data_IF_006393448269
#
_entry.id   IF_006393448269
#
_cell.length_a   1.000
_cell.length_b   1.000
_cell.length_c   1.000
_cell.angle_alpha   90.00
_cell.angle_beta   90.00
_cell.angle_gamma   90.00
#
_symmetry.space_group_name_H-M   'P 1'
#
loop_
_entity.id
_entity.type
_entity.pdbx_description
1 polymer ?
#
# COMPACT_ATOMS: atom_id res chain seq x y z
N UNK A 1 31.50 18.84 15.03
CA UNK A 1 30.03 17.62 14.68
C UNK A 1 29.36 18.12 13.61
N UNK A 2 29.94 16.90 12.32
CA UNK A 2 30.01 17.63 11.21
C UNK A 2 28.36 17.27 10.67
N UNK A 3 26.96 18.16 10.71
CA UNK A 3 25.79 17.79 10.11
C UNK A 3 25.50 16.74 9.16
N UNK A 4 25.34 15.76 9.69
CA UNK A 4 24.78 14.94 8.57
C UNK A 4 23.71 15.23 7.43
N UNK A 5 24.07 15.06 5.99
CA UNK A 5 23.45 15.65 4.98
C UNK A 5 21.73 14.63 4.81
N UNK A 6 20.59 15.72 4.89
CA UNK A 6 19.71 15.31 4.65
C UNK A 6 18.89 14.70 3.50
N UNK A 7 18.78 13.41 3.29
CA UNK A 7 18.66 12.98 2.08
C UNK A 7 17.23 13.45 1.49
N UNK A 8 17.36 13.89 0.53
CA UNK A 8 16.00 14.94 0.03
C UNK A 8 15.94 13.91 -1.22
N UNK A 9 14.72 14.17 -1.26
CA UNK A 9 13.50 12.95 -2.42
C UNK A 9 12.48 13.85 -3.24
N UNK A 10 12.80 13.19 -4.44
CA UNK A 10 11.66 13.60 -5.59
C UNK A 10 10.74 12.91 -6.16
N UNK A 11 9.67 12.79 -6.27
CA UNK A 11 8.60 12.43 -6.91
C UNK A 11 8.31 12.29 -8.56
N UNK A 12 8.30 11.43 -9.18
CA UNK A 12 7.90 11.27 -10.28
C UNK A 12 6.90 9.75 -10.78
N UNK A 13 5.72 10.03 -12.00
CA UNK A 13 4.55 9.33 -12.04
C UNK A 13 4.78 8.74 -13.61
N UNK A 14 3.81 7.56 -13.70
CA UNK A 14 3.65 7.25 -15.22
C UNK A 14 2.30 5.97 -15.19
N UNK A 15 1.78 6.23 -15.35
CA UNK A 15 0.21 5.16 -15.35
C UNK A 15 -0.63 4.40 -17.10
N UNK A 16 -0.55 3.37 -17.67
CA UNK A 16 -1.57 2.80 -18.34
C UNK A 16 -1.74 1.64 -18.30
N UNK A 17 -0.73 0.90 -17.57
CA UNK A 17 -0.86 -1.18 -17.73
C UNK A 17 -1.65 -2.01 -16.78
N UNK A 18 -2.43 -0.91 -15.82
CA UNK A 18 -2.69 -2.43 -14.59
C UNK A 18 -3.95 -2.56 -14.25
N UNK A 19 -4.91 -1.69 -15.32
CA UNK A 19 -6.23 -2.22 -14.84
C UNK A 19 -6.86 -3.55 -15.17
N UNK A 20 -6.68 -3.76 -16.40
CA UNK A 20 -7.36 -5.36 -16.82
C UNK A 20 -7.10 -6.66 -15.92
N UNK A 21 -5.30 -6.18 -15.15
CA UNK A 21 -5.36 -7.70 -14.36
C UNK A 21 -5.62 -7.52 -13.16
N UNK A 22 -6.49 -6.29 -12.43
CA UNK A 22 -6.97 -5.91 -11.99
C UNK A 22 -8.56 -6.30 -11.70
N UNK A 23 -9.22 -6.50 -13.18
CA UNK A 23 -10.41 -6.97 -12.74
C UNK A 23 -10.44 -8.09 -13.06
N UNK A 24 -9.94 -9.04 -13.47
CA UNK A 24 -9.89 -10.73 -13.56
C UNK A 24 -9.79 -11.24 -12.30
N UNK A 25 -8.53 -10.50 -11.21
CA UNK A 25 -8.71 -10.70 -9.87
C UNK A 25 -10.21 -11.04 -8.92
N UNK A 26 -10.88 -9.69 -8.90
CA UNK A 26 -11.77 -8.88 -8.43
C UNK A 26 -13.12 -10.42 -8.91
N UNK A 27 -13.02 -10.92 -10.17
CA UNK A 27 -14.21 -11.29 -10.62
C UNK A 27 -14.31 -12.75 -9.83
N UNK A 28 -12.81 -13.12 -10.05
CA UNK A 28 -12.35 -14.94 -9.22
C UNK A 28 -12.77 -14.39 -7.79
N UNK A 29 -12.62 -13.49 -6.78
CA UNK A 29 -12.17 -13.57 -5.84
C UNK A 29 -13.98 -13.50 -5.09
N UNK A 30 -14.95 -12.98 -6.10
CA UNK A 30 -16.47 -12.88 -6.15
C UNK A 30 -17.04 -14.25 -6.10
N UNK A 31 -16.33 -14.98 -7.24
CA UNK A 31 -16.94 -16.47 -7.32
C UNK A 31 -16.98 -16.91 -5.88
N UNK A 32 -15.31 -17.08 -5.55
CA UNK A 32 -15.05 -17.91 -4.43
C UNK A 32 -16.10 -17.39 -3.30
N UNK A 33 -15.95 -16.12 -2.62
CA UNK A 33 -16.68 -15.60 -1.75
C UNK A 33 -18.53 -16.59 -1.80
N UNK A 34 -18.94 -16.50 -3.23
CA UNK A 34 -20.24 -16.88 -3.33
C UNK A 34 -20.29 -18.04 -2.98
N UNK A 35 -19.77 -19.10 -3.31
CA UNK A 35 -19.49 -20.40 -3.48
C UNK A 35 -19.41 -20.81 -1.98
N UNK A 36 -18.40 -20.02 -0.81
CA UNK A 36 -18.35 -20.17 0.90
C UNK A 36 -19.54 -19.91 1.26
N UNK A 37 -20.20 -18.93 0.76
CA UNK A 37 -21.61 -18.75 1.53
C UNK A 37 -23.05 -19.42 1.35
N UNK A 38 -22.76 -19.93 -0.07
CA UNK A 38 -23.89 -21.15 -0.44
C UNK A 38 -23.39 -22.40 0.83
N UNK A 39 -22.11 -23.27 0.84
CA UNK A 39 -21.51 -23.86 1.80
C UNK A 39 -22.24 -24.11 3.03
N UNK A 40 -21.94 -22.27 3.51
CA UNK A 40 -22.13 -22.23 4.91
C UNK A 40 -23.52 -21.67 5.32
N UNK A 41 -24.67 -21.82 4.18
CA UNK A 41 -25.98 -21.79 4.05
C UNK A 41 -26.33 -23.05 4.51
N UNK A 42 -25.97 -24.01 3.40
CA UNK A 42 -26.49 -25.49 3.55
C UNK A 42 -25.92 -26.16 4.85
N UNK A 43 -24.48 -25.79 5.50
CA UNK A 43 -24.56 -25.98 6.52
C UNK A 43 -24.83 -26.32 7.94
N UNK A 44 -25.02 -24.66 7.77
CA UNK A 44 -26.61 -24.40 8.74
C UNK A 44 -27.53 -24.84 8.96
N UNK A 45 -27.98 -24.72 8.00
CA UNK A 45 -29.52 -25.47 7.72
C UNK A 45 -29.36 -26.76 7.87
N UNK A 46 -28.59 -27.48 7.71
CA UNK A 46 -28.51 -28.75 8.19
C UNK A 46 -28.39 -29.18 9.65
N UNK A 47 -27.77 -28.11 10.32
CA UNK A 47 -27.48 -27.86 11.73
C UNK A 47 -29.00 -27.66 12.42
N UNK A 48 -29.01 -26.66 11.84
CA UNK A 48 -30.98 -26.45 12.19
C UNK A 48 -31.65 -27.46 12.24
N UNK A 49 -31.75 -28.43 11.16
CA UNK A 49 -32.76 -29.42 11.05
C UNK A 49 -32.35 -30.90 12.06
N UNK A 50 -30.71 -30.78 12.73
CA UNK A 50 -30.80 -31.65 13.50
C UNK A 50 -29.92 -33.00 12.65
N UNK A 51 -29.54 -32.95 10.93
CA UNK A 51 -29.21 -33.71 10.40
C UNK A 51 -27.35 -34.03 10.90
N UNK A 52 -27.07 -34.95 10.68
CA UNK A 52 -25.64 -35.53 10.74
C UNK A 52 -24.58 -34.56 9.96
N UNK A 53 -24.04 -33.89 10.30
CA UNK A 53 -22.69 -32.76 9.89
C UNK A 53 -21.66 -33.65 9.51
N UNK A 54 -21.51 -35.04 9.51
CA UNK A 54 -20.60 -36.16 9.05
C UNK A 54 -20.71 -35.94 7.88
N UNK A 55 -21.88 -36.51 7.05
CA UNK A 55 -22.17 -37.18 6.00
C UNK A 55 -22.10 -35.82 4.94
N UNK A 56 -22.80 -34.69 5.79
CA UNK A 56 -22.73 -33.46 4.89
C UNK A 56 -21.12 -32.78 4.84
N UNK A 57 -20.46 -33.41 5.46
CA UNK A 57 -19.28 -32.88 5.16
C UNK A 57 -18.45 -33.87 4.09
N UNK A 58 -18.86 -35.06 4.22
CA UNK A 58 -18.16 -36.12 3.19
C UNK A 58 -18.42 -35.21 1.54
N UNK A 59 -19.52 -34.96 1.26
CA UNK A 59 -20.05 -34.80 0.35
C UNK A 59 -19.81 -33.77 0.11
N UNK A 60 -19.40 -32.80 0.69
CA UNK A 60 -19.02 -30.84 0.65
C UNK A 60 -17.46 -31.21 0.55
N UNK A 61 -16.88 -32.56 0.61
CA UNK A 61 -15.20 -32.16 0.40
C UNK A 61 -14.77 -31.81 1.79
N UNK A 62 -15.36 -31.41 3.14
CA UNK A 62 -14.91 -30.19 4.09
C UNK A 62 -14.53 -30.76 5.16
N UNK A 63 -13.53 -30.52 6.12
CA UNK A 63 -12.90 -30.84 7.07
C UNK A 63 -13.90 -31.17 8.14
N UNK A 64 -14.81 -31.88 9.05
CA UNK A 64 -15.41 -32.05 10.05
C UNK A 64 -15.53 -30.88 11.49
N UNK A 65 -13.81 -30.55 11.63
CA UNK A 65 -13.68 -29.37 12.53
C UNK A 65 -14.16 -27.60 11.95
N UNK A 66 -14.16 -27.90 10.73
CA UNK A 66 -14.49 -26.25 9.99
C UNK A 66 -16.16 -26.71 10.09
N UNK A 67 -16.76 -27.29 9.68
CA UNK A 67 -18.07 -27.98 9.88
C UNK A 67 -19.23 -27.70 11.25
N UNK A 68 -18.27 -28.04 12.14
CA UNK A 68 -18.84 -27.79 13.52
C UNK A 68 -18.80 -26.44 13.80
N UNK A 69 -17.65 -25.62 13.75
CA UNK A 69 -17.43 -24.53 14.21
C UNK A 69 -18.13 -23.69 13.27
N UNK A 70 -18.06 -24.24 11.56
CA UNK A 70 -19.75 -22.92 11.31
C UNK A 70 -21.18 -23.31 11.81
N UNK A 71 -21.28 -24.65 11.95
CA UNK A 71 -22.60 -25.09 12.43
C UNK A 71 -22.93 -23.87 13.85
N UNK A 72 -21.89 -24.14 15.13
CA UNK A 72 -22.07 -23.89 16.20
C UNK A 72 -21.51 -21.89 16.22
N UNK A 73 -21.52 -21.47 14.85
CA UNK A 73 -21.15 -19.51 14.84
C UNK A 73 -22.68 -19.50 14.16
N UNK A 74 -23.46 -20.14 13.73
CA UNK A 74 -25.04 -19.64 13.36
C UNK A 74 -25.06 -18.54 12.35
N UNK A 75 -24.01 -18.71 11.70
CA UNK A 75 -24.15 -16.93 10.93
C UNK A 75 -23.32 -17.12 9.41
N UNK A 76 -24.40 -17.18 8.67
CA UNK A 76 -24.49 -16.99 7.19
C UNK A 76 -22.76 -16.42 6.65
N UNK A 77 -22.77 -15.14 7.44
CA UNK A 77 -21.64 -14.52 6.86
C UNK A 77 -19.87 -14.42 7.76
N UNK A 78 -18.49 -14.03 6.59
CA UNK A 78 -17.84 -14.11 7.11
C UNK A 78 -18.04 -12.82 7.78
N UNK A 79 -17.23 -12.72 9.21
CA UNK A 79 -17.35 -11.49 9.99
C UNK A 79 -15.69 -10.48 9.05
N UNK A 80 -16.34 -9.73 8.82
CA UNK A 80 -15.35 -8.43 8.10
C UNK A 80 -14.12 -8.73 9.12
N UNK A 81 -12.54 -8.99 8.89
CA UNK A 81 -11.57 -8.72 9.46
C UNK A 81 -11.93 -6.72 10.39
N UNK A 82 -11.04 -6.89 11.51
CA UNK A 82 -10.92 -5.74 12.06
C UNK A 82 -10.23 -4.99 11.26
N UNK A 83 -10.66 -2.94 11.24
CA UNK A 83 -9.90 -2.38 10.08
C UNK A 83 -8.73 -2.08 11.44
N UNK A 84 -7.60 -1.72 10.97
CA UNK A 84 -6.70 -0.50 11.63
C UNK A 84 -6.65 0.58 11.44
N UNK A 85 -6.76 1.51 12.18
CA UNK A 85 -6.95 2.91 12.72
C UNK A 85 -5.82 3.53 11.97
N UNK A 86 -5.90 4.40 10.40
CA UNK A 86 -4.93 4.91 9.92
C UNK A 86 -4.64 6.05 10.17
N UNK A 87 -3.60 6.77 10.54
CA UNK A 87 -3.02 8.10 10.83
C UNK A 87 -3.37 8.83 10.18
N UNK A 88 -3.96 8.91 9.17
CA UNK A 88 -3.80 9.78 7.41
C UNK A 88 -5.34 9.89 7.42
N UNK A 89 -6.31 10.91 7.62
CA UNK A 89 -7.67 10.89 7.24
C UNK A 89 -7.52 10.84 5.49
N UNK A 90 -8.39 10.42 4.90
CA UNK A 90 -8.53 10.51 3.23
C UNK A 90 -8.43 12.29 2.83
N UNK A 91 -8.98 13.12 3.59
CA UNK A 91 -8.44 14.75 3.54
C UNK A 91 -7.39 15.46 3.46
N UNK A 92 -6.19 14.47 4.62
CA UNK A 92 -4.80 14.98 4.93
C UNK A 92 -4.21 14.38 3.93
N UNK A 93 -4.47 13.27 3.29
CA UNK A 93 -4.09 12.12 1.90
C UNK A 93 -3.81 12.97 1.05
N UNK A 94 -5.31 13.64 0.14
CA UNK A 94 -5.07 14.44 -0.48
C UNK A 94 -4.65 15.66 -0.83
N UNK A 95 -4.83 16.41 0.37
CA UNK A 95 -3.96 18.09 0.60
C UNK A 95 -2.20 17.12 0.32
N UNK A 96 -1.93 16.50 0.91
CA UNK A 96 -0.33 15.55 1.08
C UNK A 96 0.08 15.69 -0.71
N UNK A 97 -0.96 15.05 -1.22
CA UNK A 97 -0.76 14.81 -2.87
C UNK A 97 -1.06 16.27 -3.69
N UNK A 98 -1.56 16.83 -3.40
CA UNK A 98 -1.79 18.37 -3.94
C UNK A 98 -0.76 19.03 -3.76
N UNK A 99 0.28 18.94 -2.59
CA UNK A 99 1.43 19.66 -2.35
C UNK A 99 2.51 19.41 -3.18
N UNK A 100 2.10 17.79 -2.99
CA UNK A 100 3.45 17.11 -4.10
C UNK A 100 3.69 17.44 -5.59
N UNK A 101 2.29 17.88 -6.09
CA UNK A 101 2.10 18.22 -7.31
C UNK A 101 2.46 19.59 -7.67
N UNK A 102 1.95 20.48 -6.55
CA UNK A 102 2.48 21.93 -6.67
C UNK A 102 4.23 21.82 -6.75
N UNK A 103 4.73 21.30 -5.68
CA UNK A 103 5.95 21.03 -5.20
C UNK A 103 6.85 19.55 -5.41
N UNK A 104 6.91 19.16 -7.08
CA UNK A 104 7.50 17.71 -6.69
C UNK A 104 9.13 17.89 -6.16
N UNK A 105 9.83 18.85 -6.23
CA UNK A 105 11.15 18.91 -5.40
C UNK A 105 11.06 18.89 -4.04
N UNK A 106 9.67 19.03 -3.55
CA UNK A 106 9.55 18.90 -1.41
C UNK A 106 10.29 17.92 -1.04
N UNK A 107 11.05 17.79 -0.27
CA UNK A 107 11.26 16.27 0.71
C UNK A 107 10.36 16.22 1.37
N UNK A 108 10.79 14.70 1.87
CA UNK A 108 10.00 14.01 2.61
C UNK A 108 9.81 15.16 4.28
N UNK A 109 10.97 15.44 4.73
CA UNK A 109 11.13 15.94 5.44
C UNK A 109 10.43 17.71 5.47
N UNK A 110 10.73 17.79 4.70
CA UNK A 110 9.47 19.56 4.11
C UNK A 110 8.10 18.98 4.09
N UNK A 111 7.96 17.86 3.56
CA UNK A 111 6.65 17.86 3.61
C UNK A 111 6.00 17.32 5.10
N UNK A 112 6.89 16.56 5.58
CA UNK A 112 6.29 16.45 7.10
C UNK A 112 6.44 17.49 8.54
N UNK A 113 6.96 18.73 7.86
CA UNK A 113 6.88 19.88 8.60
C UNK A 113 5.54 20.49 7.70
N UNK A 114 4.99 20.81 6.85
CA UNK A 114 3.72 21.25 6.33
C UNK A 114 2.75 20.40 6.65
N UNK A 115 2.95 19.26 6.86
CA UNK A 115 1.10 18.65 7.18
C UNK A 115 1.58 18.75 8.72
N UNK A 116 2.31 19.30 9.62
CA UNK A 116 2.43 19.15 11.27
C UNK A 116 1.64 20.81 11.30
N UNK A 117 2.10 21.48 10.48
CA UNK A 117 1.49 22.77 10.09
C UNK A 117 0.23 22.84 9.78
N UNK A 118 0.01 22.39 8.64
CA UNK A 118 -1.57 22.37 8.35
C UNK A 118 -2.39 21.32 8.88
N UNK A 119 -2.48 19.94 9.62
CA UNK A 119 -2.85 19.59 10.51
C UNK A 119 -2.77 18.74 11.97
N UNK A 120 -2.84 20.17 13.22
CA UNK A 120 -2.65 20.26 14.06
C UNK A 120 -2.76 18.90 14.46
N UNK A 121 -2.01 18.17 15.51
CA UNK A 121 -2.45 17.18 16.21
C UNK A 121 -2.08 15.95 15.35
N UNK A 122 -1.64 16.12 14.19
CA UNK A 122 -1.32 14.84 13.35
C UNK A 122 0.13 14.27 13.36
N UNK A 123 0.87 13.40 14.13
CA UNK A 123 2.46 12.89 14.60
C UNK A 123 2.21 11.94 13.65
N UNK A 124 3.04 12.19 12.12
CA UNK A 124 3.48 11.73 11.26
C UNK A 124 4.80 11.16 10.61
N UNK A 125 5.27 9.89 10.61
CA UNK A 125 6.48 9.71 10.28
C UNK A 125 6.99 9.83 9.19
N UNK A 126 8.03 10.06 8.65
CA UNK A 126 8.94 10.28 7.17
C UNK A 126 8.50 9.12 6.52
N UNK A 127 8.68 7.86 7.10
CA UNK A 127 8.36 6.30 6.40
C UNK A 127 6.51 6.64 6.21
N UNK A 128 5.73 6.91 6.95
CA UNK A 128 4.53 6.90 6.78
C UNK A 128 4.05 7.82 5.32
N UNK A 129 4.77 8.70 5.80
CA UNK A 129 4.51 10.04 4.32
C UNK A 129 4.88 8.73 2.63
N UNK A 130 6.39 8.34 3.10
CA UNK A 130 6.68 7.64 1.58
C UNK A 130 6.09 6.56 1.48
N UNK A 131 5.13 5.97 2.42
CA UNK A 131 4.56 4.48 1.97
C UNK A 131 3.47 4.77 1.06
N UNK A 132 2.50 6.05 1.50
CA UNK A 132 1.88 6.68 1.84
C UNK A 132 1.80 7.14 0.17
N UNK A 133 2.55 7.85 -0.27
CA UNK A 133 2.95 8.60 -1.86
C UNK A 133 3.67 7.34 -2.43
N UNK A 134 4.44 6.18 -1.95
CA UNK A 134 4.27 4.73 -3.18
C UNK A 134 3.12 4.25 -3.25
N UNK A 135 2.11 4.05 -2.56
CA UNK A 135 0.66 3.40 -3.15
C UNK A 135 -0.20 4.71 -3.84
N UNK A 136 0.24 5.88 -3.72
CA UNK A 136 -0.32 7.08 -4.75
C UNK A 136 0.37 7.39 -6.14
N UNK A 137 1.36 5.96 -6.22
CA UNK A 137 2.54 5.94 -7.53
C UNK A 137 3.19 6.99 -7.80
N UNK A 138 3.74 7.43 -6.28
CA UNK A 138 4.75 8.93 -6.33
C UNK A 138 6.41 7.61 -6.42
N UNK A 139 7.13 8.03 -7.20
CA UNK A 139 8.50 7.56 -6.61
C UNK A 139 9.30 8.41 -5.85
N UNK A 140 10.03 7.84 -5.06
CA UNK A 140 10.55 8.86 -4.28
C UNK A 140 11.80 8.80 -4.66
N UNK A 141 12.97 9.46 -5.08
CA UNK A 141 13.94 9.77 -5.81
C UNK A 141 15.25 10.42 -4.90
N UNK A 142 16.11 9.80 -4.40
CA UNK A 142 17.19 10.27 -4.03
C UNK A 142 17.78 11.66 -4.60
N UNK A 143 17.63 12.89 -3.98
CA UNK A 143 18.44 13.95 -4.85
C UNK A 143 20.14 13.93 -4.58
N UNK A 144 20.57 13.39 -5.75
CA UNK A 144 22.55 13.48 -5.29
C UNK A 144 22.56 15.03 -5.51
N UNK A 145 23.15 15.74 -4.46
CA UNK A 145 23.69 17.14 -4.53
C UNK A 145 25.03 16.61 -5.44
N UNK A 146 24.73 17.40 -6.63
CA UNK A 146 26.48 16.94 -7.40
C UNK A 146 27.90 17.73 -6.21
N UNK A 147 28.87 17.18 -5.88
CA UNK A 147 29.50 17.70 -5.04
C UNK A 147 30.09 18.77 -6.28
N UNK A 148 30.77 20.61 -5.31
CA UNK A 148 30.98 21.08 -5.97
C UNK A 148 32.01 21.05 -6.95
N UNK A 149 32.63 20.15 -6.16
CA UNK A 149 34.11 19.60 -6.35
C UNK A 149 33.72 19.07 -7.93
N UNK A 150 33.14 18.64 -8.68
CA UNK A 150 33.15 17.47 -10.03
C UNK A 150 32.65 18.83 -11.07
N UNK A 151 32.50 20.09 -10.20
CA UNK A 151 32.27 21.47 -11.27
C UNK A 151 33.84 22.04 -11.61
N UNK A 152 34.76 21.23 -10.30
CA UNK A 152 36.28 22.78 -10.56
C UNK A 152 37.06 22.41 -11.97
N UNK A 153 37.87 23.66 -11.91
CA UNK A 153 38.25 23.45 -12.71
C UNK A 153 39.06 22.67 -13.52
N UNK A 154 39.85 21.97 -11.98
CA UNK A 154 40.62 20.88 -12.81
C UNK A 154 40.16 19.89 -12.84
N UNK A 155 39.21 19.50 -12.40
CA UNK A 155 38.08 18.02 -12.87
C UNK A 155 37.33 18.40 -14.37
N UNK A 156 37.05 19.62 -14.60
CA UNK A 156 36.97 20.07 -16.46
C UNK A 156 37.91 19.77 -17.13
N UNK A 157 39.06 20.34 -17.04
CA UNK A 157 40.28 19.79 -17.28
C UNK A 157 40.82 18.63 -17.70
N UNK A 158 40.47 17.80 -16.79
CA UNK A 158 40.66 16.46 -16.97
C UNK A 158 39.61 15.15 -17.59
N UNK A 159 38.09 15.99 -18.16
CA UNK A 159 37.26 15.45 -19.04
C UNK A 159 37.95 15.82 -20.39
N UNK A 160 38.28 16.88 -20.98
CA UNK A 160 38.51 17.55 -21.70
C UNK A 160 39.60 16.58 -22.50
N UNK A 161 40.89 16.60 -21.66
CA UNK A 161 41.81 15.84 -21.89
C UNK A 161 41.54 14.31 -21.92
N UNK A 162 40.46 13.38 -21.39
CA UNK A 162 40.04 12.31 -21.82
C UNK A 162 39.20 12.43 -23.14
N UNK A 163 38.71 13.53 -23.09
CA UNK A 163 37.79 13.43 -24.01
C UNK A 163 38.57 13.55 -25.72
N UNK A 164 39.43 14.42 -25.51
CA UNK A 164 40.63 15.20 -26.59
C UNK A 164 41.65 13.12 -27.01
N UNK A 165 41.90 12.45 -25.86
CA UNK A 165 42.46 11.03 -25.97
C UNK A 165 41.38 9.88 -26.95
N UNK A 166 40.37 9.94 -26.72
CA UNK A 166 39.63 9.43 -27.94
C UNK A 166 39.73 9.86 -29.26
#
# INVERSE_FOLDING_TARGET
>A
MVPRPSKNVIVKGLKKSLCEKSVQLVVRDVRKENKKQLVTGRLIECARRGDDLKEVAKHLGIKIKICRAIAAADREGTLKPGSYKTKLNDEATKHLCDVVDENPTATLRKLKERMETDFPGTLISKNSIGRLLDGHHYSIKKLTIQPIERNTESVKVKRVEYADWL
#
